data_IF_823009115643
#
_entry.id   IF_823009115643
#
_cell.length_a   1.000
_cell.length_b   1.000
_cell.length_c   1.000
_cell.angle_alpha   90.00
_cell.angle_beta   90.00
_cell.angle_gamma   90.00
#
_symmetry.space_group_name_H-M   'P 1'
#
loop_
_entity.id
_entity.type
_entity.pdbx_description
1 polymer ?
#
# COMPACT_ATOMS: atom_id res chain seq x y z
N UNK A 1 -3.19 -12.07 -9.72
CA UNK A 1 -4.04 -11.26 -9.34
C UNK A 1 -3.67 -9.80 -9.47
N UNK A 2 -4.02 -9.78 -10.86
CA UNK A 2 -4.02 -8.44 -11.45
C UNK A 2 -4.46 -7.11 -10.94
N UNK A 3 -3.41 -6.25 -10.60
CA UNK A 3 -3.72 -4.80 -9.78
C UNK A 3 -4.75 -4.07 -11.25
N UNK A 4 -6.17 -4.25 -10.81
CA UNK A 4 -6.99 -3.36 -11.84
C UNK A 4 -6.92 -1.62 -11.38
N UNK A 5 -6.02 -0.85 -12.43
CA UNK A 5 -5.99 0.47 -12.32
C UNK A 5 -7.62 1.18 -12.03
N UNK A 6 -8.46 1.04 -11.56
CA UNK A 6 -9.87 1.63 -11.48
C UNK A 6 -9.54 1.32 -9.94
N UNK A 7 -9.33 1.27 -8.61
CA UNK A 7 -9.36 1.30 -7.33
C UNK A 7 -9.30 2.71 -6.95
N UNK A 8 -9.89 2.93 -5.97
CA UNK A 8 -10.31 4.16 -5.60
C UNK A 8 -8.60 5.08 -5.50
N UNK A 9 -7.68 4.22 -5.05
CA UNK A 9 -6.35 4.88 -5.15
C UNK A 9 -5.66 4.97 -5.91
N UNK A 10 -6.09 4.57 -7.52
CA UNK A 10 -6.03 5.27 -8.47
C UNK A 10 -6.17 6.76 -8.66
N UNK A 11 -6.44 8.01 -8.16
CA UNK A 11 -6.64 8.94 -8.46
C UNK A 11 -6.80 10.27 -7.18
N UNK A 12 -7.63 11.36 -7.72
CA UNK A 12 -7.53 12.18 -7.08
C UNK A 12 -8.24 11.96 -5.80
N UNK A 13 -8.28 11.55 -4.33
CA UNK A 13 -8.37 10.69 -3.38
C UNK A 13 -8.84 12.26 -2.38
N UNK A 14 -9.87 12.68 -2.28
CA UNK A 14 -9.55 13.30 -0.95
C UNK A 14 -9.94 12.80 0.73
N UNK A 15 -9.15 13.13 1.34
CA UNK A 15 -8.52 12.88 2.92
C UNK A 15 -9.50 12.18 3.79
N UNK A 16 -10.89 12.96 3.11
CA UNK A 16 -12.15 11.74 3.96
C UNK A 16 -12.51 10.54 3.45
N UNK A 17 -12.40 10.18 2.48
CA UNK A 17 -12.76 8.96 1.91
C UNK A 17 -11.75 7.57 2.34
N UNK A 18 -10.47 8.17 2.89
CA UNK A 18 -9.72 6.76 2.90
C UNK A 18 -9.81 6.48 4.68
N UNK A 19 -9.59 5.03 4.44
CA UNK A 19 -9.72 4.36 5.64
C UNK A 19 -8.22 5.10 7.19
N UNK A 20 -7.59 6.30 6.70
CA UNK A 20 -6.70 6.69 7.50
C UNK A 20 -5.45 6.14 7.46
N UNK A 21 -5.26 4.71 7.27
CA UNK A 21 -3.89 3.90 7.13
C UNK A 21 -3.75 3.14 5.58
N UNK A 22 -4.30 3.93 4.53
CA UNK A 22 -3.96 3.83 3.19
C UNK A 22 -3.51 4.63 2.89
N UNK A 23 -2.22 4.23 1.72
CA UNK A 23 -1.37 5.60 1.36
C UNK A 23 -2.33 5.82 -0.40
N UNK A 24 -2.20 6.89 -0.91
CA UNK A 24 -2.62 7.00 -1.98
C UNK A 24 -1.36 6.77 -3.07
N UNK A 25 -1.75 6.26 -4.08
CA UNK A 25 -1.17 5.94 -5.69
C UNK A 25 -1.07 6.82 -6.35
N UNK A 26 0.42 7.68 -6.84
CA UNK A 26 0.32 8.74 -7.94
C UNK A 26 -0.45 7.64 -9.59
N UNK A 27 -1.36 8.23 -10.07
CA UNK A 27 -1.30 8.05 -11.23
C UNK A 27 -0.16 8.09 -12.50
N UNK A 28 0.22 6.53 -12.57
CA UNK A 28 1.44 6.41 -13.83
C UNK A 28 1.13 6.23 -14.98
N UNK A 29 1.78 7.24 -15.95
CA UNK A 29 0.80 6.36 -17.47
C UNK A 29 1.86 5.83 -18.13
N UNK A 30 3.24 5.13 -17.42
CA UNK A 30 4.07 3.80 -18.51
C UNK A 30 4.35 3.46 -17.43
N UNK A 31 4.43 1.54 -17.93
CA UNK A 31 4.88 0.64 -17.09
C UNK A 31 5.87 0.53 -16.14
N UNK A 32 6.80 1.48 -17.08
CA UNK A 32 8.48 2.33 -16.33
C UNK A 32 8.13 2.60 -15.12
N UNK A 33 7.06 3.38 -14.67
CA UNK A 33 6.60 4.15 -13.56
C UNK A 33 6.23 3.52 -12.43
N UNK A 34 6.02 2.10 -12.68
CA UNK A 34 5.40 1.36 -11.91
C UNK A 34 6.26 0.90 -10.96
N UNK A 35 7.49 0.85 -11.11
CA UNK A 35 9.04 0.48 -10.28
C UNK A 35 9.59 1.62 -9.18
N UNK A 36 8.73 2.98 -9.49
CA UNK A 36 9.30 4.52 -8.94
C UNK A 36 9.09 3.70 -6.88
N UNK A 37 9.57 4.39 -6.72
CA UNK A 37 8.92 4.11 -4.83
C UNK A 37 7.57 4.79 -4.55
N UNK A 38 7.41 5.94 -4.96
CA UNK A 38 6.08 6.56 -5.17
C UNK A 38 5.33 6.01 -5.51
N UNK A 39 5.27 4.92 -6.05
CA UNK A 39 3.90 3.78 -6.53
C UNK A 39 4.17 2.44 -5.99
N UNK A 40 5.42 2.22 -6.15
CA UNK A 40 5.84 0.71 -5.75
C UNK A 40 5.84 0.70 -3.87
N UNK A 41 6.17 1.49 -2.94
CA UNK A 41 5.75 1.96 -1.45
C UNK A 41 4.29 1.55 -1.41
N UNK A 42 3.79 2.67 -1.67
CA UNK A 42 2.39 2.44 -1.54
C UNK A 42 1.39 1.42 -1.58
N UNK A 43 1.66 0.89 -3.16
CA UNK A 43 1.32 -0.30 -3.38
C UNK A 43 1.60 -1.52 -2.67
N UNK A 44 2.95 -1.58 -2.28
CA UNK A 44 3.08 -2.83 -1.44
C UNK A 44 2.60 -2.57 0.33
N UNK A 45 2.79 -1.36 0.44
CA UNK A 45 2.34 -1.43 2.40
C UNK A 45 0.54 -1.54 1.92
N UNK A 46 -0.37 -0.76 1.07
CA UNK A 46 -1.90 -1.46 0.42
C UNK A 46 -2.13 -2.43 0.49
N UNK A 47 -0.85 -3.39 0.32
CA UNK A 47 -1.30 -4.77 0.04
C UNK A 47 -1.25 -5.49 1.20
N UNK A 48 -0.89 -4.67 2.07
CA UNK A 48 -0.71 -5.74 3.83
C UNK A 48 -1.65 -5.86 4.28
N UNK A 49 -2.18 -6.99 5.23
CA UNK A 49 -3.32 -6.96 6.05
C UNK A 49 -3.32 -5.65 7.30
N UNK A 50 -5.19 -4.90 7.40
CA UNK A 50 -5.11 -4.19 8.66
C UNK A 50 -4.15 -4.76 9.29
N UNK A 51 -3.92 -5.82 10.17
CA UNK A 51 -3.53 -5.80 11.78
C UNK A 51 -2.01 -5.84 11.66
N UNK A 52 -1.38 -5.76 10.74
CA UNK A 52 0.14 -5.25 9.93
C UNK A 52 0.35 -3.86 10.33
N UNK A 53 -0.37 -3.43 9.06
CA UNK A 53 -0.55 -1.81 9.00
C UNK A 53 -0.43 -1.18 10.75
N UNK A 54 -1.44 -1.62 11.06
CA UNK A 54 -2.21 -1.01 12.49
C UNK A 54 -0.98 -1.48 13.53
N UNK A 55 -0.31 -2.08 13.64
CA UNK A 55 1.04 -2.84 14.61
C UNK A 55 1.29 -1.92 15.46
N UNK A 56 1.07 -2.11 17.07
CA UNK A 56 1.36 -1.11 17.95
C UNK A 56 2.52 -0.32 18.26
N UNK A 57 4.24 -1.19 17.72
CA UNK A 57 4.98 -0.78 17.66
C UNK A 57 5.66 -1.48 15.99
N UNK A 58 6.86 -0.84 16.02
CA UNK A 58 7.98 -0.97 15.08
C UNK A 58 8.25 -2.27 14.78
N UNK A 59 8.80 -3.00 16.20
CA UNK A 59 8.98 -4.44 16.26
C UNK A 59 8.33 -5.14 16.12
N UNK A 60 7.10 -4.81 16.65
CA UNK A 60 6.22 -5.92 16.53
C UNK A 60 5.74 -6.07 14.59
N UNK A 61 5.25 -4.88 14.39
CA UNK A 61 5.60 -4.48 12.89
C UNK A 61 6.40 -5.35 11.69
N UNK A 62 7.66 -5.16 11.95
CA UNK A 62 8.39 -6.28 11.66
C UNK A 62 8.36 -7.68 11.71
N UNK A 63 8.18 -7.98 12.94
CA UNK A 63 7.59 -9.06 13.38
C UNK A 63 6.78 -10.31 12.42
N UNK A 64 5.50 -9.15 12.67
CA UNK A 64 4.32 -9.50 11.58
C UNK A 64 4.63 -9.87 10.41
N UNK A 65 5.42 -8.71 9.85
CA UNK A 65 5.68 -8.55 8.46
C UNK A 65 6.72 -9.63 8.04
N UNK A 66 7.55 -9.82 8.46
CA UNK A 66 8.28 -11.25 8.48
C UNK A 66 7.63 -12.53 8.36
N UNK A 67 6.56 -12.92 9.29
CA UNK A 67 5.43 -13.89 9.56
C UNK A 67 5.29 -14.35 7.84
N UNK A 68 4.54 -12.66 7.61
CA UNK A 68 3.57 -12.80 6.79
C UNK A 68 3.95 -12.94 5.68
N UNK A 69 5.72 -12.40 5.23
CA UNK A 69 6.26 -12.86 3.91
C UNK A 69 6.63 -13.93 3.80
N UNK A 70 6.95 -14.82 4.64
CA UNK A 70 8.06 -16.23 4.69
C UNK A 70 7.58 -17.32 5.09
N UNK A 71 5.85 -17.11 5.77
CA UNK A 71 5.59 -18.61 6.39
C UNK A 71 4.51 -18.84 5.61
#
# INVERSE_FOLDING_TARGET
>A
MLYRKTSPLYGPVTRSAMDGTLLLIPPSKKRVGDGAFSIAGPVLWNSLPFHIRHSKSVTLFKKQLKTYLFN
#
